data_IF_538429387131
#
_entry.id   IF_538429387131
#
_cell.length_a   1.000
_cell.length_b   1.000
_cell.length_c   1.000
_cell.angle_alpha   90.00
_cell.angle_beta   90.00
_cell.angle_gamma   90.00
#
_symmetry.space_group_name_H-M   'P 1'
#
loop_
_entity.id
_entity.type
_entity.pdbx_description
1 polymer ?
#
# COMPACT_ATOMS: atom_id res chain seq x y z
N UNK A 1 -49.97 -52.87 33.06
CA UNK A 1 -49.38 -53.12 33.46
C UNK A 1 -47.94 -52.80 33.05
N UNK A 2 -47.18 -52.08 33.57
CA UNK A 2 -45.26 -51.93 33.65
C UNK A 2 -44.65 -51.54 32.19
N UNK A 3 -44.37 -50.32 32.14
CA UNK A 3 -43.41 -49.08 32.70
C UNK A 3 -42.12 -49.55 31.71
N UNK A 4 -41.88 -48.82 31.13
CA UNK A 4 -40.49 -47.88 30.15
C UNK A 4 -39.71 -47.89 31.77
N UNK A 5 -38.66 -48.52 31.75
CA UNK A 5 -37.68 -47.94 32.62
C UNK A 5 -36.31 -47.78 31.31
N UNK A 6 -35.67 -46.14 31.56
CA UNK A 6 -34.22 -46.31 32.25
C UNK A 6 -33.58 -46.06 31.59
N UNK A 7 -32.83 -45.14 30.50
CA UNK A 7 -31.45 -44.42 31.04
C UNK A 7 -31.07 -44.88 31.90
N UNK A 8 -29.30 -45.40 31.90
CA UNK A 8 -28.18 -45.22 32.27
C UNK A 8 -27.36 -45.38 31.40
N UNK A 9 -26.23 -44.39 31.32
CA UNK A 9 -24.89 -44.56 31.30
C UNK A 9 -24.17 -45.66 30.63
N UNK A 10 -23.45 -45.33 29.22
CA UNK A 10 -22.14 -45.57 29.27
C UNK A 10 -21.21 -44.23 29.02
N UNK A 11 -20.74 -43.63 29.89
CA UNK A 11 -19.66 -42.92 29.69
C UNK A 11 -18.10 -43.67 29.97
N UNK A 12 -17.04 -43.37 29.28
CA UNK A 12 -15.91 -44.13 29.06
C UNK A 12 -15.69 -45.59 28.16
N UNK A 13 -14.82 -44.60 26.87
CA UNK A 13 -13.77 -45.80 26.82
C UNK A 13 -13.14 -45.03 25.37
N UNK A 14 -12.07 -43.78 26.25
CA UNK A 14 -11.18 -43.27 25.29
C UNK A 14 -9.97 -44.13 26.12
N UNK A 15 -10.07 -45.91 25.22
CA UNK A 15 -8.49 -46.13 26.03
C UNK A 15 -7.45 -46.71 24.64
N UNK A 16 -6.53 -45.95 24.59
CA UNK A 16 -4.59 -45.66 23.94
C UNK A 16 -5.19 -46.44 22.67
N UNK A 17 -5.26 -45.59 21.39
CA UNK A 17 -4.27 -46.53 20.08
C UNK A 17 -3.10 -45.86 20.46
N UNK A 18 -1.71 -45.86 20.80
CA UNK A 18 -0.81 -45.52 21.04
C UNK A 18 -0.65 -46.45 19.75
N UNK A 19 -1.34 -46.25 18.17
CA UNK A 19 -0.41 -46.80 16.98
C UNK A 19 0.61 -45.71 16.65
N UNK A 20 1.69 -45.97 15.94
CA UNK A 20 2.83 -45.17 15.48
C UNK A 20 2.46 -44.57 14.39
N UNK A 21 2.19 -43.38 14.79
CA UNK A 21 1.39 -42.37 13.73
C UNK A 21 2.82 -42.28 12.84
N UNK A 22 2.59 -42.83 11.60
CA UNK A 22 3.49 -42.11 10.45
C UNK A 22 3.47 -40.72 10.09
N UNK A 23 4.34 -39.99 10.01
CA UNK A 23 4.18 -38.65 9.65
C UNK A 23 3.21 -38.50 8.74
N UNK A 24 2.22 -37.12 9.47
CA UNK A 24 1.39 -36.73 8.65
C UNK A 24 1.66 -35.20 8.14
N UNK A 25 1.86 -35.76 6.48
CA UNK A 25 2.13 -34.41 5.21
C UNK A 25 1.28 -33.24 5.99
N UNK A 26 2.00 -31.97 5.86
CA UNK A 26 1.51 -30.64 6.28
C UNK A 26 0.41 -30.09 5.45
N UNK A 27 -0.63 -29.98 6.00
CA UNK A 27 -1.78 -29.63 5.27
C UNK A 27 -1.57 -28.49 4.79
N UNK A 28 -2.46 -28.36 3.50
CA UNK A 28 -2.61 -27.39 2.50
C UNK A 28 -3.55 -26.08 3.16
N UNK A 29 -3.29 -25.64 2.99
CA UNK A 29 -3.81 -24.47 3.85
C UNK A 29 -5.38 -24.00 2.78
N UNK A 30 -6.35 -23.44 3.15
CA UNK A 30 -7.81 -22.78 1.76
C UNK A 30 -7.57 -21.43 2.65
N UNK A 31 -6.91 -20.45 1.65
CA UNK A 31 -6.96 -19.13 1.80
C UNK A 31 -7.64 -18.31 1.27
N UNK A 32 -8.15 -17.53 1.69
CA UNK A 32 -9.64 -16.38 0.91
C UNK A 32 -9.49 -15.16 1.47
N UNK A 33 -9.77 -14.18 1.11
CA UNK A 33 -9.14 -13.05 1.25
C UNK A 33 -10.05 -12.49 3.22
N UNK A 34 -11.07 -13.25 3.36
CA UNK A 34 -11.60 -13.48 4.08
C UNK A 34 -10.89 -14.19 5.51
N UNK A 35 -9.40 -14.83 5.16
CA UNK A 35 -8.87 -16.20 5.92
C UNK A 35 -7.99 -14.94 7.15
N UNK A 36 -8.24 -15.33 8.11
CA UNK A 36 -7.70 -14.85 9.60
C UNK A 36 -5.50 -14.54 8.41
N UNK A 37 -4.95 -13.89 8.97
CA UNK A 37 -3.49 -14.12 8.17
C UNK A 37 -2.34 -14.95 9.09
N UNK A 38 -3.26 -15.09 10.33
CA UNK A 38 -2.49 -15.50 11.51
C UNK A 38 -1.96 -17.46 11.06
N UNK A 39 -3.06 -17.95 10.26
CA UNK A 39 -2.95 -19.42 9.86
C UNK A 39 -1.27 -19.28 9.34
N UNK A 40 -0.72 -18.53 8.55
CA UNK A 40 0.63 -18.56 8.44
C UNK A 40 2.06 -18.83 9.35
N UNK A 41 1.26 -18.41 10.74
CA UNK A 41 2.57 -18.33 11.84
C UNK A 41 2.53 -19.99 11.83
N UNK A 42 4.05 -20.30 12.57
CA UNK A 42 4.26 -21.34 13.38
C UNK A 42 3.69 -21.73 14.54
N UNK A 43 3.77 -22.67 14.89
CA UNK A 43 2.52 -23.24 16.06
C UNK A 43 0.95 -22.53 16.55
N UNK A 44 0.73 -21.96 15.39
CA UNK A 44 -0.63 -21.36 15.48
C UNK A 44 -1.77 -21.80 15.69
N UNK A 45 -2.48 -22.05 16.82
CA UNK A 45 -4.16 -22.84 16.93
C UNK A 45 -5.05 -21.69 16.45
N UNK A 46 -5.55 -22.34 15.61
CA UNK A 46 -6.91 -21.72 15.22
C UNK A 46 -8.15 -21.71 15.66
N UNK A 47 -8.28 -22.48 16.57
CA UNK A 47 -9.00 -22.91 17.75
C UNK A 47 -9.40 -21.49 19.05
N UNK A 48 -8.35 -21.46 19.26
CA UNK A 48 -7.89 -20.57 20.45
C UNK A 48 -7.17 -18.77 20.06
N UNK A 49 -6.59 -19.31 18.78
CA UNK A 49 -6.05 -18.00 18.32
C UNK A 49 -4.99 -17.44 18.80
N UNK A 50 -4.36 -18.49 19.91
CA UNK A 50 -3.09 -18.62 20.43
C UNK A 50 -1.87 -19.46 19.89
N UNK A 51 -1.19 -19.77 20.69
CA UNK A 51 -0.18 -21.26 20.31
C UNK A 51 -0.50 -22.46 20.55
N UNK A 52 0.05 -23.03 20.11
CA UNK A 52 -0.30 -24.68 20.33
C UNK A 52 0.90 -24.57 21.38
N UNK A 53 0.46 -25.55 22.27
CA UNK A 53 1.36 -26.57 23.55
C UNK A 53 2.36 -27.01 23.02
N UNK A 54 3.55 -27.14 23.86
CA UNK A 54 5.18 -27.60 23.48
C UNK A 54 4.67 -28.96 23.06
N UNK A 55 5.77 -29.38 22.37
CA UNK A 55 5.84 -30.78 21.81
C UNK A 55 4.53 -31.35 20.79
N UNK A 56 3.68 -30.38 20.45
CA UNK A 56 2.39 -30.77 19.78
C UNK A 56 3.05 -30.89 17.79
N UNK A 57 2.35 -31.29 17.47
CA UNK A 57 2.54 -31.03 15.43
C UNK A 57 1.77 -29.73 15.25
N UNK A 58 2.76 -29.08 14.07
CA UNK A 58 2.39 -28.18 13.22
C UNK A 58 1.59 -28.71 12.27
N UNK A 59 0.45 -28.11 12.02
CA UNK A 59 -0.15 -29.24 10.66
C UNK A 59 -0.25 -28.25 9.68
N UNK A 60 0.64 -27.08 10.10
CA UNK A 60 0.44 -26.04 8.72
C UNK A 60 2.35 -25.86 8.15
N UNK A 61 3.16 -26.15 9.17
CA UNK A 61 4.30 -26.22 8.50
C UNK A 61 4.56 -27.55 9.06
N UNK A 62 5.77 -28.09 7.94
CA UNK A 62 6.68 -29.11 7.74
C UNK A 62 8.18 -29.02 7.74
N UNK A 63 8.68 -30.30 8.34
CA UNK A 63 10.40 -29.93 7.91
C UNK A 63 11.04 -30.88 7.17
N UNK A 64 12.08 -30.44 6.24
CA UNK A 64 13.39 -31.51 6.12
C UNK A 64 14.17 -32.22 6.86
N UNK A 65 14.32 -33.34 7.27
CA UNK A 65 15.97 -33.78 7.66
C UNK A 65 16.76 -32.93 7.47
N UNK A 66 17.73 -33.10 8.56
CA UNK A 66 18.91 -32.29 8.33
C UNK A 66 19.67 -32.40 7.02
N UNK A 67 20.35 -31.13 6.27
CA UNK A 67 20.79 -31.80 4.97
C UNK A 67 22.82 -31.28 6.05
N UNK A 68 23.74 -32.84 5.71
CA UNK A 68 24.91 -32.45 6.18
C UNK A 68 25.92 -31.40 5.19
N UNK A 69 26.30 -29.80 6.03
CA UNK A 69 26.86 -29.11 5.48
C UNK A 69 27.94 -29.13 5.21
N UNK A 70 28.76 -30.53 5.39
CA UNK A 70 29.95 -31.22 5.08
C UNK A 70 30.23 -31.90 4.01
N UNK A 71 29.57 -31.94 3.11
CA UNK A 71 30.16 -32.74 2.00
C UNK A 71 29.34 -32.64 0.64
N UNK A 72 28.26 -31.56 0.35
CA UNK A 72 28.59 -31.09 -1.21
C UNK A 72 27.47 -29.84 -0.51
N UNK A 73 27.87 -29.01 -1.58
CA UNK A 73 27.34 -27.46 -1.92
C UNK A 73 25.68 -27.18 -1.99
N UNK A 74 25.39 -27.03 -1.05
CA UNK A 74 23.93 -26.95 -0.56
C UNK A 74 23.75 -25.42 0.09
N UNK A 75 22.48 -24.94 -0.64
CA UNK A 75 21.95 -24.40 -1.97
C UNK A 75 22.15 -22.72 -2.07
N UNK A 76 23.18 -21.93 -2.70
CA UNK A 76 22.24 -21.09 -3.48
C UNK A 76 21.74 -21.92 -4.76
N UNK A 77 21.89 -23.10 -5.22
CA UNK A 77 22.25 -23.45 -6.35
C UNK A 77 22.12 -25.33 -6.87
N UNK A 78 21.53 -26.04 -5.75
CA UNK A 78 21.37 -27.51 -5.96
C UNK A 78 19.64 -27.56 -5.77
N UNK A 79 19.31 -28.62 -5.90
CA UNK A 79 17.73 -29.20 -5.84
C UNK A 79 16.96 -28.87 -4.06
N UNK A 80 15.81 -28.49 -3.95
CA UNK A 80 15.04 -28.54 -3.05
C UNK A 80 15.00 -29.89 -2.37
N UNK A 81 14.68 -29.84 -0.95
CA UNK A 81 14.57 -30.77 -0.91
C UNK A 81 12.71 -31.66 -0.98
N UNK A 82 12.85 -33.07 -1.22
CA UNK A 82 11.35 -33.34 -1.87
C UNK A 82 10.80 -34.28 -0.36
N UNK A 83 11.03 -34.85 0.52
CA UNK A 83 10.85 -35.38 1.77
C UNK A 83 11.03 -34.28 2.99
N UNK A 84 9.44 -33.91 3.67
CA UNK A 84 9.92 -33.65 4.63
C UNK A 84 8.53 -34.61 5.83
N UNK A 85 8.87 -34.31 7.39
CA UNK A 85 8.45 -34.38 8.00
C UNK A 85 7.72 -33.67 8.98
N UNK A 86 7.10 -34.16 10.23
CA UNK A 86 6.26 -33.42 11.18
C UNK A 86 7.44 -32.22 11.80
N UNK A 87 6.81 -30.53 11.38
CA UNK A 87 7.65 -30.06 12.89
C UNK A 87 6.84 -29.88 14.04
N UNK A 88 7.57 -29.96 14.91
CA UNK A 88 7.32 -30.14 16.50
C UNK A 88 7.05 -28.11 17.20
N UNK A 89 6.21 -28.23 17.91
CA UNK A 89 6.09 -26.59 18.67
C UNK A 89 6.39 -26.36 19.72
N UNK A 90 7.34 -25.73 20.59
CA UNK A 90 7.46 -25.01 21.94
C UNK A 90 9.12 -24.64 21.88
N UNK A 91 9.68 -24.55 22.98
CA UNK A 91 10.76 -24.25 22.99
C UNK A 91 11.42 -25.46 23.97
N UNK A 92 12.34 -26.56 23.05
CA UNK A 92 12.22 -27.95 23.38
C UNK A 92 13.88 -28.08 23.75
N UNK A 93 13.94 -26.87 23.69
CA UNK A 93 15.81 -26.84 24.35
C UNK A 93 16.04 -25.56 25.09
N UNK A 94 15.29 -25.13 26.35
CA UNK A 94 15.03 -24.04 26.62
C UNK A 94 16.03 -22.86 27.37
N UNK A 95 17.57 -23.34 27.42
CA UNK A 95 18.71 -23.48 27.29
C UNK A 95 19.06 -22.36 26.27
N UNK A 96 18.69 -22.89 25.29
CA UNK A 96 19.32 -22.79 23.69
C UNK A 96 18.33 -21.75 23.02
N UNK A 97 16.77 -21.78 22.78
CA UNK A 97 16.16 -20.76 22.32
C UNK A 97 15.01 -19.78 23.29
N UNK A 98 15.15 -18.31 22.79
CA UNK A 98 13.98 -17.82 23.58
C UNK A 98 13.00 -18.26 23.76
N UNK A 99 12.45 -17.66 24.52
CA UNK A 99 10.41 -18.27 24.43
C UNK A 99 10.05 -17.14 23.36
N UNK A 100 9.56 -17.82 22.76
CA UNK A 100 8.46 -17.14 21.63
C UNK A 100 7.99 -15.52 22.19
N UNK A 101 8.28 -13.88 21.71
CA UNK A 101 7.87 -12.88 21.77
C UNK A 101 6.88 -13.01 21.57
N UNK A 102 6.03 -14.06 20.65
CA UNK A 102 4.68 -13.54 20.38
C UNK A 102 3.26 -14.44 21.28
N UNK A 103 1.88 -13.94 20.88
CA UNK A 103 0.98 -14.39 21.52
C UNK A 103 0.50 -15.75 21.23
N UNK A 104 0.19 -15.47 19.71
CA UNK A 104 0.20 -16.16 18.36
C UNK A 104 1.28 -16.85 17.72
N UNK A 105 2.30 -17.40 17.99
CA UNK A 105 2.94 -18.01 17.09
C UNK A 105 4.30 -18.47 18.05
N UNK A 106 5.00 -19.76 17.71
CA UNK A 106 5.75 -20.28 18.60
C UNK A 106 6.76 -20.95 17.44
N UNK A 107 7.88 -21.39 18.44
CA UNK A 107 8.98 -21.75 18.11
C UNK A 107 8.55 -23.33 17.22
N UNK A 108 9.01 -24.22 16.44
CA UNK A 108 8.86 -24.95 15.86
C UNK A 108 10.29 -25.90 15.20
N UNK A 109 10.45 -27.43 15.06
CA UNK A 109 11.81 -28.02 15.03
C UNK A 109 11.54 -28.81 14.46
N UNK A 110 12.14 -29.75 13.37
CA UNK A 110 12.66 -31.05 13.15
C UNK A 110 12.30 -32.25 14.22
N UNK A 111 12.45 -32.32 15.35
CA UNK A 111 12.60 -33.16 16.20
C UNK A 111 12.29 -32.62 17.26
N UNK A 112 11.25 -33.49 18.38
CA UNK A 112 10.98 -32.86 19.47
C UNK A 112 12.13 -33.05 21.02
N UNK A 113 13.25 -33.19 20.81
CA UNK A 113 14.66 -33.17 21.11
C UNK A 113 15.83 -32.05 20.30
N UNK A 114 16.61 -31.78 21.47
CA UNK A 114 17.88 -30.89 20.78
C UNK A 114 18.63 -31.36 19.88
N UNK A 115 19.05 -31.11 18.73
CA UNK A 115 19.76 -31.61 17.72
C UNK A 115 21.37 -31.81 18.17
N UNK A 116 22.08 -32.75 17.13
CA UNK A 116 23.32 -33.20 18.22
C UNK A 116 24.12 -32.87 16.57
N UNK A 117 24.02 -32.63 14.77
CA UNK A 117 24.48 -31.94 14.09
C UNK A 117 24.33 -30.44 13.47
N UNK A 118 25.29 -30.42 13.02
CA UNK A 118 25.27 -29.36 12.19
C UNK A 118 24.89 -29.25 10.86
N UNK A 119 23.65 -28.49 9.97
CA UNK A 119 22.82 -28.80 9.03
C UNK A 119 22.39 -27.98 8.32
N UNK A 120 21.43 -28.15 6.96
CA UNK A 120 20.60 -26.85 6.45
C UNK A 120 19.01 -27.54 6.82
N UNK A 121 18.06 -26.85 7.35
CA UNK A 121 16.79 -27.69 7.37
C UNK A 121 16.04 -26.35 6.33
N UNK A 122 15.10 -27.07 5.88
CA UNK A 122 14.29 -26.50 5.01
C UNK A 122 12.48 -26.48 5.72
N UNK A 123 12.08 -25.55 6.40
CA UNK A 123 10.86 -25.39 6.44
C UNK A 123 10.09 -24.97 5.23
N UNK A 124 8.62 -25.46 5.34
CA UNK A 124 7.64 -25.74 4.05
C UNK A 124 5.92 -25.36 4.49
N UNK A 125 5.81 -24.15 3.72
CA UNK A 125 4.45 -24.48 4.04
C UNK A 125 3.50 -24.23 3.04
N UNK A 126 2.35 -24.91 2.93
CA UNK A 126 1.64 -25.19 1.48
C UNK A 126 0.16 -24.46 1.70
N UNK A 127 -0.26 -23.66 0.49
CA UNK A 127 -1.78 -23.54 0.50
C UNK A 127 -1.90 -23.04 -0.93
N UNK A 128 -3.39 -22.91 -0.77
CA UNK A 128 -3.97 -22.73 -1.89
C UNK A 128 -5.07 -21.44 -2.38
N UNK A 129 -4.91 -20.20 -3.12
CA UNK A 129 -5.96 -19.07 -2.73
C UNK A 129 -7.05 -19.71 -3.76
N UNK A 130 -8.31 -19.41 -2.67
CA UNK A 130 -9.88 -19.34 -3.47
C UNK A 130 -9.80 -18.44 -4.98
N UNK A 131 -10.60 -18.96 -5.44
CA UNK A 131 -11.10 -18.67 -6.69
C UNK A 131 -11.33 -16.93 -6.99
N UNK A 132 -12.13 -16.21 -5.75
CA UNK A 132 -11.84 -14.65 -5.66
C UNK A 132 -10.69 -14.18 -5.40
N UNK A 133 -9.69 -14.84 -5.72
CA UNK A 133 -8.09 -14.13 -5.49
C UNK A 133 -7.47 -13.96 -6.56
N UNK A 134 -7.28 -12.53 -7.07
CA UNK A 134 -6.60 -12.53 -8.01
C UNK A 134 -4.94 -12.84 -7.51
N UNK A 135 -3.95 -13.53 -8.19
CA UNK A 135 -2.54 -13.96 -7.20
C UNK A 135 -2.18 -12.64 -7.50
N UNK A 136 -1.86 -11.36 -8.47
CA UNK A 136 -1.24 -10.30 -8.33
C UNK A 136 -1.79 -9.32 -6.92
N UNK A 137 -2.37 -9.54 -6.34
CA UNK A 137 -3.63 -8.47 -5.53
C UNK A 137 -3.23 -9.39 -4.15
N UNK A 138 -3.06 -10.79 -4.47
CA UNK A 138 -2.41 -11.42 -2.48
C UNK A 138 -1.20 -10.94 -1.98
N UNK A 139 -1.25 -10.27 -0.90
CA UNK A 139 0.07 -10.10 0.11
C UNK A 139 0.03 -10.51 1.02
N UNK A 140 1.34 -10.98 1.60
CA UNK A 140 1.73 -11.52 2.71
C UNK A 140 2.69 -11.25 2.74
N UNK A 141 2.93 -10.31 4.19
CA UNK A 141 4.03 -9.55 5.28
C UNK A 141 4.26 -10.45 6.18
N UNK A 142 5.79 -11.46 6.77
CA UNK A 142 6.01 -12.25 7.14
C UNK A 142 7.36 -12.37 7.46
N UNK A 143 7.81 -12.03 9.28
CA UNK A 143 8.92 -12.46 9.45
C UNK A 143 9.60 -13.84 10.12
N UNK A 144 10.90 -13.98 9.38
CA UNK A 144 11.07 -15.59 9.18
C UNK A 144 12.31 -15.04 10.49
N UNK A 145 12.14 -15.69 11.87
CA UNK A 145 13.06 -16.06 12.62
C UNK A 145 13.77 -17.46 12.92
N UNK A 146 14.70 -17.58 12.67
CA UNK A 146 15.67 -18.80 12.95
C UNK A 146 16.98 -18.72 13.94
N UNK A 147 16.78 -19.81 14.65
CA UNK A 147 18.65 -19.94 15.45
C UNK A 147 19.16 -20.83 14.21
N UNK A 148 20.28 -20.74 13.79
CA UNK A 148 21.13 -19.66 13.88
C UNK A 148 20.54 -18.45 12.69
N UNK A 149 20.59 -18.77 11.56
CA UNK A 149 20.06 -17.64 9.87
C UNK A 149 18.87 -18.48 9.08
N UNK A 150 18.16 -17.69 8.96
CA UNK A 150 17.56 -17.70 7.89
C UNK A 150 18.24 -17.29 6.63
N UNK A 151 18.24 -18.45 6.22
CA UNK A 151 19.09 -18.28 4.55
C UNK A 151 18.11 -17.30 3.60
N UNK A 152 17.81 -18.66 2.82
CA UNK A 152 17.42 -18.19 1.32
C UNK A 152 15.67 -18.91 1.62
N UNK A 153 15.02 -17.89 1.18
CA UNK A 153 12.87 -17.95 0.73
C UNK A 153 12.78 -18.65 -0.63
N UNK A 154 12.58 -19.35 -0.94
CA UNK A 154 12.07 -19.71 -2.35
C UNK A 154 10.13 -19.58 -1.61
N UNK A 155 9.36 -19.07 -2.72
CA UNK A 155 8.14 -19.08 -3.17
C UNK A 155 8.04 -20.12 -4.33
N UNK A 156 7.13 -20.76 -4.42
CA UNK A 156 6.83 -21.54 -5.80
C UNK A 156 8.03 -22.44 -6.34
N UNK A 157 9.82 -22.36 -5.99
CA UNK A 157 10.45 -22.45 -6.52
C UNK A 157 11.43 -21.88 -7.21
N UNK A 158 11.30 -20.32 -7.02
CA UNK A 158 11.83 -19.10 -7.23
C UNK A 158 12.77 -18.79 -5.98
N UNK A 159 13.66 -18.40 -5.76
CA UNK A 159 14.56 -18.08 -5.19
C UNK A 159 14.16 -16.50 -4.80
N UNK A 160 14.24 -16.01 -3.82
CA UNK A 160 13.74 -14.27 -3.86
C UNK A 160 15.16 -13.95 -2.67
N UNK A 161 15.86 -14.40 -2.63
CA UNK A 161 17.34 -14.18 -1.99
C UNK A 161 16.71 -14.01 -0.35
N UNK A 162 17.97 -13.89 0.59
CA UNK A 162 17.69 -13.82 1.56
C UNK A 162 18.64 -13.74 2.19
N UNK A 163 20.04 -13.08 2.68
CA UNK A 163 21.03 -13.34 3.92
C UNK A 163 20.99 -12.24 4.52
N UNK A 164 21.43 -11.75 5.47
CA UNK A 164 22.41 -10.72 6.66
C UNK A 164 23.81 -11.00 5.84
N UNK A 165 24.33 -9.85 5.91
CA UNK A 165 25.93 -10.44 5.51
C UNK A 165 26.66 -10.57 6.57
N UNK A 166 26.52 -11.26 7.38
CA UNK A 166 27.47 -11.90 8.33
C UNK A 166 27.11 -13.43 7.97
N UNK A 167 28.53 -14.23 8.48
CA UNK A 167 28.63 -15.76 8.64
C UNK A 167 27.71 -16.36 9.76
N UNK A 168 26.60 -17.51 8.85
CA UNK A 168 25.33 -17.46 9.15
C UNK A 168 25.56 -19.03 10.36
N UNK A 169 27.10 -19.46 10.78
CA UNK A 169 27.28 -20.20 11.53
C UNK A 169 27.59 -19.84 13.14
N UNK A 170 28.18 -18.65 13.41
CA UNK A 170 29.06 -18.03 14.07
C UNK A 170 28.04 -17.61 15.36
N UNK A 171 26.66 -18.13 15.38
CA UNK A 171 26.10 -16.87 16.04
C UNK A 171 25.44 -17.92 17.40
N UNK A 172 26.01 -18.20 18.44
CA UNK A 172 25.25 -18.75 19.87
C UNK A 172 24.24 -18.41 19.81
N UNK A 173 22.86 -18.90 19.75
CA UNK A 173 21.16 -18.44 20.15
C UNK A 173 20.98 -17.77 19.48
N UNK A 174 19.58 -17.93 19.16
CA UNK A 174 18.23 -16.75 19.15
C UNK A 174 19.18 -15.41 19.87
N UNK A 175 18.69 -14.43 18.59
CA UNK A 175 18.65 -12.99 18.91
C UNK A 175 17.35 -12.20 17.62
N UNK A 176 16.58 -11.65 18.50
CA UNK A 176 15.60 -10.65 18.11
C UNK A 176 15.90 -10.16 17.25
N UNK A 177 17.64 -9.15 16.88
CA UNK A 177 17.72 -8.07 16.58
C UNK A 177 17.78 -8.53 15.06
N UNK A 178 18.07 -10.43 14.67
CA UNK A 178 18.73 -10.98 13.30
C UNK A 178 17.62 -11.21 12.78
N UNK A 179 16.16 -10.63 12.73
CA UNK A 179 15.14 -11.59 12.55
C UNK A 179 15.40 -11.09 10.72
N UNK A 180 14.89 -12.15 9.64
CA UNK A 180 14.61 -11.61 8.28
C UNK A 180 13.30 -11.58 7.94
N UNK A 181 12.77 -10.08 7.64
CA UNK A 181 11.35 -9.23 7.72
C UNK A 181 11.29 -9.19 6.44
N UNK A 182 10.46 -10.11 5.42
CA UNK A 182 10.17 -10.57 3.97
C UNK A 182 8.80 -9.66 4.21
N UNK A 183 8.36 -8.68 3.01
CA UNK A 183 7.49 -8.90 2.35
C UNK A 183 7.20 -9.60 0.86
N UNK A 184 6.03 -10.25 0.88
CA UNK A 184 5.25 -11.51 -0.30
C UNK A 184 4.62 -10.90 -0.84
N UNK A 185 5.01 -10.27 -2.02
CA UNK A 185 3.62 -9.38 -2.79
C UNK A 185 4.16 -9.64 -4.42
N UNK A 186 3.71 -8.73 -5.14
CA UNK A 186 3.61 -8.04 -6.50
C UNK A 186 4.27 -7.01 -6.40
N UNK A 187 5.61 -6.48 -7.15
CA UNK A 187 6.21 -7.67 -8.27
C UNK A 187 6.83 -9.03 -7.90
N UNK A 188 7.89 -8.90 -6.93
CA UNK A 188 8.52 -9.91 -5.92
C UNK A 188 8.02 -11.27 -6.10
N UNK A 189 6.93 -11.28 -6.39
CA UNK A 189 6.09 -13.17 -6.17
C UNK A 189 5.29 -13.40 -7.09
N UNK A 190 5.18 -14.33 -7.78
CA UNK A 190 4.35 -14.89 -8.56
C UNK A 190 3.95 -15.61 -7.72
N UNK A 191 2.53 -15.77 -7.39
CA UNK A 191 1.50 -16.65 -7.27
C UNK A 191 0.66 -17.48 -7.91
N UNK A 192 0.69 -18.24 -7.51
CA UNK A 192 -0.23 -19.26 -8.66
C UNK A 192 -1.77 -19.42 -8.12
N UNK A 193 -2.53 -19.79 -9.19
CA UNK A 193 -3.91 -19.30 -8.66
C UNK A 193 -5.18 -20.25 -8.94
N UNK A 194 -6.08 -20.12 -8.19
CA UNK A 194 -6.94 -20.75 -7.76
C UNK A 194 -6.49 -22.78 -8.66
N UNK A 195 -7.22 -23.42 -7.68
CA UNK A 195 -6.61 -24.82 -8.09
C UNK A 195 -4.63 -25.13 -8.28
N UNK A 196 -4.38 -24.27 -7.45
CA UNK A 196 -3.02 -25.15 -7.75
C UNK A 196 -2.04 -24.48 -6.48
N UNK A 197 -1.68 -25.54 -6.06
CA UNK A 197 -0.75 -25.26 -4.39
C UNK A 197 0.40 -24.38 -4.46
N UNK A 198 0.62 -22.98 -3.81
CA UNK A 198 1.41 -22.51 -3.47
C UNK A 198 2.10 -22.84 -2.27
N UNK A 199 3.50 -22.68 -2.54
CA UNK A 199 4.85 -23.66 -1.67
C UNK A 199 5.42 -22.43 -0.98
N UNK A 200 5.75 -22.36 0.14
CA UNK A 200 6.92 -21.72 0.70
C UNK A 200 7.66 -21.93 1.63
N UNK A 201 9.59 -22.18 0.88
CA UNK A 201 10.68 -23.07 1.52
C UNK A 201 10.93 -21.76 2.13
N UNK A 202 11.55 -21.95 3.37
CA UNK A 202 12.34 -21.09 4.44
C UNK A 202 13.60 -22.15 4.38
N UNK A 203 15.10 -21.99 4.14
CA UNK A 203 15.91 -22.36 4.94
C UNK A 203 16.67 -21.85 5.83
N UNK A 204 17.00 -22.38 7.07
CA UNK A 204 17.36 -22.31 8.16
C UNK A 204 18.39 -23.02 8.34
N UNK A 205 19.60 -22.37 8.69
CA UNK A 205 21.09 -22.71 8.91
C UNK A 205 21.75 -22.77 10.31
N UNK A 206 21.82 -23.95 10.93
CA UNK A 206 21.97 -24.09 12.36
C UNK A 206 23.14 -24.73 12.50
N UNK A 207 23.66 -24.62 13.59
CA UNK A 207 24.67 -25.74 14.14
C UNK A 207 24.20 -26.97 15.35
N UNK A 208 25.08 -27.59 16.22
CA UNK A 208 24.21 -28.59 16.97
C UNK A 208 23.44 -27.79 18.62
N UNK A 209 22.40 -28.47 18.64
CA UNK A 209 21.77 -27.94 19.90
C UNK A 209 20.80 -27.21 19.65
N UNK A 210 20.77 -26.47 18.36
CA UNK A 210 20.14 -25.22 18.05
C UNK A 210 19.04 -24.61 17.00
N UNK A 211 18.51 -26.01 16.50
CA UNK A 211 17.77 -25.73 15.40
C UNK A 211 16.47 -25.52 15.95
N UNK A 212 15.76 -24.23 15.31
CA UNK A 212 14.78 -23.68 15.73
C UNK A 212 13.79 -22.83 14.71
N UNK A 213 12.78 -22.39 14.36
CA UNK A 213 12.33 -21.90 13.46
C UNK A 213 11.19 -21.11 13.84
N UNK A 214 10.67 -19.86 13.64
CA UNK A 214 9.67 -18.90 14.08
C UNK A 214 9.49 -18.17 12.85
N UNK A 215 7.82 -17.99 12.24
CA UNK A 215 7.45 -17.44 11.22
C UNK A 215 6.23 -16.66 12.25
N UNK A 216 6.06 -15.62 11.60
CA UNK A 216 5.38 -14.45 12.21
C UNK A 216 4.56 -13.12 11.35
N UNK A 217 3.85 -13.55 11.06
CA UNK A 217 3.06 -12.51 10.59
C UNK A 217 2.80 -10.87 10.62
N UNK A 218 2.42 -10.72 9.90
CA UNK A 218 2.91 -9.26 10.25
C UNK A 218 1.20 -8.04 9.41
N UNK A 219 0.96 -9.21 8.33
CA UNK A 219 -0.27 -8.90 7.60
C UNK A 219 -1.68 -8.60 8.40
N UNK A 220 -2.39 -7.94 8.02
CA UNK A 220 -3.60 -7.96 8.79
C UNK A 220 -4.65 -8.06 7.89
N UNK A 221 -4.66 -8.20 7.07
CA UNK A 221 -5.65 -8.83 5.49
C UNK A 221 -4.29 -9.24 4.15
N UNK A 222 -4.97 -10.17 3.52
CA UNK A 222 -3.98 -11.40 2.85
C UNK A 222 -4.29 -10.32 1.47
N UNK A 223 -5.55 -10.08 1.07
CA UNK A 223 -5.85 -9.24 -0.12
C UNK A 223 -6.47 -7.99 0.67
N UNK A 224 -5.08 -7.16 0.79
CA UNK A 224 -5.69 -5.82 1.18
C UNK A 224 -6.23 -5.16 -0.15
N UNK A 225 -7.50 -4.60 0.34
CA UNK A 225 -8.13 -3.79 -0.78
C UNK A 225 -7.67 -2.93 -1.73
N UNK A 226 -7.85 -3.35 -3.24
CA UNK A 226 -7.17 -2.61 -4.58
C UNK A 226 -8.07 -1.71 -3.74
N UNK A 227 -7.69 -0.32 -3.16
CA UNK A 227 -8.04 0.70 -2.54
C UNK A 227 -7.73 1.83 -3.92
N UNK A 228 -8.45 2.62 -4.70
CA UNK A 228 -8.00 3.82 -5.18
C UNK A 228 -7.77 4.88 -4.32
N UNK A 229 -6.56 5.38 -4.29
CA UNK A 229 -6.48 6.78 -3.48
C UNK A 229 -6.05 7.87 -4.38
N UNK A 230 -6.95 8.73 -4.17
CA UNK A 230 -7.26 9.64 -5.14
C UNK A 230 -5.94 11.08 -4.39
N UNK A 231 -5.40 11.33 -5.03
CA UNK A 231 -4.92 12.95 -4.31
C UNK A 231 -5.48 14.02 -5.35
N UNK A 232 -6.26 14.95 -5.22
CA UNK A 232 -6.91 16.16 -5.76
C UNK A 232 -5.72 17.31 -5.29
N UNK A 233 -5.31 17.47 -6.34
CA UNK A 233 -4.90 19.52 -6.37
C UNK A 233 -5.28 20.45 -7.13
N UNK A 234 -5.03 21.55 -6.65
CA UNK A 234 -5.69 22.55 -7.42
C UNK A 234 -4.50 23.90 -7.56
N UNK A 235 -4.20 24.23 -8.61
CA UNK A 235 -3.30 25.62 -8.34
C UNK A 235 -3.68 26.91 -9.45
N UNK A 236 -3.87 28.07 -8.79
CA UNK A 236 -4.20 29.39 -9.71
C UNK A 236 -2.91 29.68 -10.29
N UNK A 237 -2.78 30.31 -12.03
CA UNK A 237 -1.76 30.31 -12.64
C UNK A 237 -1.39 32.36 -11.96
N UNK A 238 -1.94 32.39 -11.53
CA UNK A 238 -1.42 33.94 -10.51
C UNK A 238 -2.06 33.82 -9.12
N UNK A 239 -1.62 34.62 -8.92
CA UNK A 239 -2.07 34.85 -7.00
C UNK A 239 -3.34 36.11 -6.95
N UNK A 240 -2.87 37.04 -8.26
CA UNK A 240 -4.18 38.38 -8.62
C UNK A 240 -4.33 37.85 -9.77
N UNK A 241 -5.53 39.17 -9.85
CA UNK A 241 -6.44 39.26 -11.80
C UNK A 241 -7.29 40.54 -11.07
N UNK A 242 -7.32 41.23 -11.97
CA UNK A 242 -8.09 42.57 -12.13
C UNK A 242 -9.44 42.08 -12.54
N UNK A 243 -10.74 42.98 -12.52
CA UNK A 243 -11.63 42.20 -13.41
C UNK A 243 -11.41 42.31 -14.55
N UNK A 244 -12.29 41.64 -14.90
CA UNK A 244 -11.98 41.68 -16.75
C UNK A 244 -10.87 40.59 -17.00
N UNK A 245 -10.08 40.31 -16.53
CA UNK A 245 -8.77 39.33 -17.03
C UNK A 245 -9.05 37.63 -16.62
N UNK A 246 -8.28 37.27 -17.38
CA UNK A 246 -8.46 35.61 -17.35
C UNK A 246 -8.09 35.11 -16.49
N UNK A 247 -8.36 34.16 -15.55
CA UNK A 247 -7.18 33.14 -14.55
C UNK A 247 -7.82 31.61 -14.94
N UNK A 248 -6.04 30.91 -15.26
CA UNK A 248 -6.25 29.74 -15.58
C UNK A 248 -6.23 29.08 -13.84
N UNK A 249 -7.14 27.76 -13.93
CA UNK A 249 -6.36 26.74 -12.86
C UNK A 249 -6.34 25.27 -13.22
N UNK A 250 -5.36 24.80 -12.52
CA UNK A 250 -4.53 23.44 -13.29
C UNK A 250 -5.18 22.34 -11.59
N UNK A 251 -6.01 21.59 -12.13
CA UNK A 251 -6.62 20.85 -11.37
C UNK A 251 -5.94 19.34 -11.92
N UNK A 252 -5.28 18.69 -10.99
CA UNK A 252 -5.10 17.09 -10.87
C UNK A 252 -5.04 16.14 -10.06
N UNK A 253 -6.32 15.06 -10.49
CA UNK A 253 -6.40 13.68 -10.24
C UNK A 253 -5.49 12.89 -10.74
N UNK A 254 -5.08 12.57 -9.12
CA UNK A 254 -4.18 11.18 -9.32
C UNK A 254 -4.36 10.18 -8.74
N UNK A 255 -4.30 8.76 -9.03
CA UNK A 255 -4.49 7.93 -8.32
C UNK A 255 -3.38 7.07 -7.68
N UNK A 256 -3.13 6.84 -6.98
CA UNK A 256 -1.54 6.63 -6.44
C UNK A 256 -2.21 5.75 -5.65
N UNK A 257 -3.73 4.77 -5.91
CA UNK A 257 -3.88 3.50 -4.96
C UNK A 257 -3.69 2.04 -6.00
N UNK A 258 -3.77 1.30 -5.86
CA UNK A 258 -3.51 0.12 -6.47
C UNK A 258 -5.12 -0.56 -7.22
N UNK A 259 -6.52 -0.20 -6.64
CA UNK A 259 -7.48 -0.27 -7.81
C UNK A 259 -7.34 0.72 -8.84
N UNK A 260 -8.15 1.01 -9.73
CA UNK A 260 -8.98 1.73 -10.70
C UNK A 260 -9.57 2.57 -10.22
N UNK A 261 -10.11 3.75 -9.79
CA UNK A 261 -10.89 5.20 -10.07
C UNK A 261 -11.56 5.07 -11.33
N UNK A 262 -11.80 4.72 -12.09
CA UNK A 262 -12.82 4.84 -13.42
C UNK A 262 -14.25 5.19 -12.90
N UNK A 263 -14.85 6.35 -13.19
CA UNK A 263 -16.39 6.59 -12.97
C UNK A 263 -16.29 8.02 -11.86
N UNK A 264 -14.90 8.43 -11.65
CA UNK A 264 -14.62 9.40 -10.58
C UNK A 264 -15.47 10.91 -11.03
N UNK A 265 -16.26 11.40 -10.06
CA UNK A 265 -16.44 12.75 -10.82
C UNK A 265 -16.26 13.62 -10.57
N UNK A 266 -15.86 14.68 -11.26
CA UNK A 266 -14.83 15.91 -11.13
C UNK A 266 -15.48 17.30 -10.70
N UNK A 267 -15.57 18.09 -9.80
CA UNK A 267 -16.49 19.09 -9.68
C UNK A 267 -15.79 20.60 -9.64
N UNK A 268 -15.95 21.18 -10.12
CA UNK A 268 -15.38 22.99 -9.92
C UNK A 268 -16.31 24.01 -9.82
N UNK A 269 -17.40 24.10 -9.29
CA UNK A 269 -18.33 25.13 -9.69
C UNK A 269 -17.50 26.50 -9.25
N UNK A 270 -18.34 27.27 -10.06
CA UNK A 270 -17.66 28.61 -10.15
C UNK A 270 -18.28 29.40 -9.05
N UNK A 271 -17.40 29.51 -8.05
CA UNK A 271 -17.67 30.76 -7.03
C UNK A 271 -17.82 31.96 -7.61
N UNK A 272 -18.62 32.78 -6.23
CA UNK A 272 -18.64 34.25 -6.69
C UNK A 272 -17.55 34.80 -6.64
N UNK A 273 -17.34 35.65 -8.02
CA UNK A 273 -16.64 36.59 -8.53
C UNK A 273 -15.35 36.22 -9.49
N UNK A 274 -16.39 34.62 -10.37
CA UNK A 274 -15.55 34.19 -11.14
C UNK A 274 -16.82 34.10 -11.69
N UNK A 275 -17.00 34.33 -13.75
CA UNK A 275 -17.42 34.08 -14.66
C UNK A 275 -17.13 33.09 -16.11
N UNK A 276 -17.72 32.76 -16.92
CA UNK A 276 -17.37 32.25 -18.56
C UNK A 276 -16.37 31.17 -18.18
N UNK A 277 -16.85 30.09 -17.37
CA UNK A 277 -15.70 29.37 -17.10
C UNK A 277 -15.91 27.81 -18.49
N UNK A 278 -14.46 27.97 -19.02
CA UNK A 278 -14.34 26.88 -19.96
C UNK A 278 -12.77 25.77 -19.15
N UNK A 279 -13.09 24.90 -19.95
CA UNK A 279 -11.85 23.58 -19.61
C UNK A 279 -11.42 22.80 -20.45
N UNK A 280 -10.80 22.11 -20.46
CA UNK A 280 -9.98 20.79 -21.31
C UNK A 280 -9.42 20.19 -20.12
N UNK A 281 -9.36 18.82 -20.59
CA UNK A 281 -8.34 17.35 -19.85
C UNK A 281 -7.73 16.46 -20.84
N UNK A 282 -6.82 16.66 -20.17
CA UNK A 282 -6.22 16.00 -20.31
C UNK A 282 -5.47 14.54 -19.56
N UNK A 283 -4.94 13.55 -20.43
CA UNK A 283 -4.74 12.36 -19.21
C UNK A 283 -3.08 11.86 -19.72
N UNK A 284 -2.54 11.48 -18.32
CA UNK A 284 -1.00 11.24 -18.82
C UNK A 284 -0.75 9.71 -17.51
N UNK A 285 0.23 9.32 -17.11
CA UNK A 285 0.38 8.53 -16.59
C UNK A 285 0.84 6.75 -16.97
N UNK A 286 -0.30 6.22 -16.47
CA UNK A 286 -0.29 4.40 -16.80
C UNK A 286 -1.40 4.38 -18.49
N UNK A 287 -1.02 3.44 -19.13
CA UNK A 287 -1.30 3.40 -20.20
C UNK A 287 -3.06 3.29 -20.53
N UNK A 288 -3.93 3.79 -21.00
CA UNK A 288 -5.10 3.34 -21.05
C UNK A 288 -6.28 4.78 -20.31
N UNK A 289 -5.51 5.54 -19.55
CA UNK A 289 -5.73 6.40 -18.85
C UNK A 289 -6.53 7.40 -19.48
N UNK A 290 -7.95 8.17 -19.24
CA UNK A 290 -8.74 8.85 -20.06
C UNK A 290 -9.69 9.43 -19.35
N UNK A 291 -9.71 11.02 -20.04
CA UNK A 291 -10.49 12.18 -19.94
C UNK A 291 -12.49 11.25 -19.92
N UNK A 292 -13.03 12.02 -19.33
CA UNK A 292 -14.50 11.62 -19.55
C UNK A 292 -14.69 12.83 -21.01
N UNK A 293 -14.82 13.89 -21.04
CA UNK A 293 -14.96 14.67 -21.93
C UNK A 293 -13.54 15.12 -22.28
N UNK A 294 -13.22 15.56 -23.54
CA UNK A 294 -12.00 16.18 -23.49
C UNK A 294 -11.70 18.07 -23.20
N UNK A 295 -13.11 18.63 -23.30
CA UNK A 295 -13.10 19.78 -23.03
C UNK A 295 -14.85 20.02 -22.68
N UNK A 296 -15.18 21.25 -22.44
CA UNK A 296 -16.48 21.57 -22.12
C UNK A 296 -16.42 23.49 -21.64
N UNK A 297 -17.39 24.48 -21.78
CA UNK A 297 -18.07 25.70 -22.11
C UNK A 297 -18.21 26.33 -20.72
N UNK A 298 -18.46 25.72 -19.75
CA UNK A 298 -19.59 25.80 -18.37
C UNK A 298 -18.44 25.58 -17.42
N UNK A 299 -18.88 25.46 -16.06
CA UNK A 299 -18.44 25.09 -14.50
C UNK A 299 -17.75 23.20 -15.12
N UNK A 300 -16.88 22.79 -14.33
CA UNK A 300 -16.59 21.62 -14.03
C UNK A 300 -17.26 20.47 -13.92
N UNK A 301 -18.02 19.86 -14.39
CA UNK A 301 -18.60 18.34 -14.12
C UNK A 301 -18.35 17.29 -15.12
N UNK A 302 -17.44 17.17 -14.98
CA UNK A 302 -16.93 15.72 -15.99
C UNK A 302 -16.98 14.27 -14.83
N UNK A 303 -17.28 13.55 -15.47
CA UNK A 303 -16.76 11.91 -15.22
C UNK A 303 -15.49 11.41 -15.62
N UNK A 304 -14.60 11.42 -14.78
CA UNK A 304 -13.52 10.13 -15.56
C UNK A 304 -13.74 8.98 -16.71
N UNK A 305 -13.43 8.88 -17.42
CA UNK A 305 -13.98 7.51 -18.11
C UNK A 305 -12.97 6.43 -17.93
N UNK A 306 -12.00 6.49 -17.45
CA UNK A 306 -10.62 5.26 -17.04
C UNK A 306 -9.33 6.30 -16.19
N UNK A 307 -9.49 5.60 -15.31
CA UNK A 307 -8.47 6.21 -14.02
C UNK A 307 -7.74 5.03 -13.76
N UNK A 308 -6.86 4.31 -14.20
CA UNK A 308 -5.99 3.15 -13.44
C UNK A 308 -5.14 3.62 -12.26
N UNK A 309 -4.45 2.73 -11.54
CA UNK A 309 -2.97 2.82 -10.88
C UNK A 309 -2.11 3.35 -11.25
N UNK A 310 -1.51 4.51 -11.02
CA UNK A 310 -0.45 5.47 -11.36
C UNK A 310 -1.45 6.57 -12.34
N UNK A 311 -2.67 6.36 -13.07
CA UNK A 311 -3.54 7.18 -13.85
C UNK A 311 -3.02 8.90 -12.88
N UNK A 312 -3.04 9.36 -14.08
CA UNK A 312 -3.56 11.11 -13.73
C UNK A 312 -4.34 11.79 -15.08
N UNK A 313 -5.33 12.50 -14.51
CA UNK A 313 -6.32 12.94 -15.14
C UNK A 313 -5.74 14.49 -14.75
N UNK A 314 -5.65 15.56 -15.70
CA UNK A 314 -5.48 16.94 -15.61
C UNK A 314 -6.40 18.21 -16.22
N UNK A 315 -6.80 18.51 -15.91
CA UNK A 315 -8.19 19.59 -16.36
C UNK A 315 -7.28 21.03 -16.06
N UNK A 316 -7.70 21.56 -17.53
CA UNK A 316 -7.23 23.00 -17.48
C UNK A 316 -8.59 23.75 -17.29
N UNK A 317 -9.05 24.79 -16.37
CA UNK A 317 -10.07 25.49 -15.96
C UNK A 317 -9.54 26.94 -16.89
N UNK A 318 -10.07 27.78 -17.35
CA UNK A 318 -10.01 28.93 -17.71
C UNK A 318 -11.13 30.02 -17.20
N UNK A 319 -11.10 30.84 -16.35
CA UNK A 319 -12.34 31.79 -16.55
C UNK A 319 -11.69 33.21 -16.02
N UNK A 320 -13.01 34.05 -16.61
CA UNK A 320 -12.51 35.51 -15.94
C UNK A 320 -12.76 36.44 -14.61
N UNK A 321 -12.46 36.83 -14.12
CA UNK A 321 -13.12 37.63 -12.62
C UNK A 321 -13.91 38.60 -13.50
N UNK A 322 -15.06 38.55 -12.27
CA UNK A 322 -16.03 39.50 -12.42
C UNK A 322 -15.93 41.11 -11.88
N UNK A 323 -16.71 42.28 -12.29
CA UNK A 323 -16.34 43.00 -11.14
C UNK A 323 -16.91 43.35 -9.83
N UNK A 324 -16.33 43.57 -8.98
CA UNK A 324 -16.68 43.94 -7.65
C UNK A 324 -15.52 44.22 -6.62
N UNK A 325 -15.61 44.52 -5.44
CA UNK A 325 -14.58 44.74 -4.21
C UNK A 325 -13.43 44.13 -4.68
N UNK A 326 -12.05 44.54 -3.97
CA UNK A 326 -10.89 43.58 -3.65
C UNK A 326 -11.24 42.41 -2.84
N UNK A 327 -11.42 41.59 -3.20
CA UNK A 327 -11.58 40.34 -2.15
C UNK A 327 -10.57 39.12 -2.51
N UNK A 328 -10.88 38.10 -1.49
CA UNK A 328 -10.21 36.92 -1.83
C UNK A 328 -11.22 35.51 -3.10
N UNK A 329 -10.87 34.93 -3.99
CA UNK A 329 -11.90 34.47 -4.78
C UNK A 329 -11.32 32.74 -4.79
N UNK A 330 -12.33 32.90 -3.34
CA UNK A 330 -11.46 30.97 -3.23
C UNK A 330 -12.25 29.90 -4.21
N UNK A 331 -11.51 29.48 -4.82
CA UNK A 331 -12.09 28.26 -5.88
C UNK A 331 -11.85 26.96 -5.22
N UNK A 332 -12.93 25.99 -5.32
CA UNK A 332 -13.18 24.87 -4.72
C UNK A 332 -13.29 23.54 -5.56
N UNK A 333 -12.51 22.84 -5.93
CA UNK A 333 -12.82 21.29 -6.37
C UNK A 333 -12.81 20.03 -5.80
N UNK A 334 -13.90 19.27 -6.41
CA UNK A 334 -14.16 18.23 -5.61
C UNK A 334 -13.61 17.03 -6.56
N UNK A 335 -13.48 15.82 -6.16
CA UNK A 335 -12.94 14.53 -6.61
C UNK A 335 -14.07 13.39 -6.10
N UNK A 336 -15.07 12.79 -6.80
CA UNK A 336 -15.94 12.16 -5.92
C UNK A 336 -16.02 10.37 -6.67
N UNK A 337 -14.84 9.34 -6.24
CA UNK A 337 -14.83 7.99 -6.67
C UNK A 337 -15.75 7.29 -6.90
N UNK A 338 -17.02 6.51 -7.59
CA UNK A 338 -17.59 5.35 -7.46
C UNK A 338 -18.09 5.43 -5.87
N UNK A 339 -19.39 4.97 -5.25
CA UNK A 339 -19.67 4.91 -4.18
C UNK A 339 -18.89 3.01 -3.38
N UNK A 340 -19.01 2.97 -3.98
CA UNK A 340 -18.85 1.32 -4.05
C UNK A 340 -17.62 0.73 -4.70
N UNK A 341 -16.56 2.45 -4.55
CA UNK A 341 -14.82 1.81 -4.60
C UNK A 341 -14.16 1.83 -3.35
N UNK A 342 -14.52 1.38 -1.81
CA UNK A 342 -13.63 2.16 -0.63
C UNK A 342 -12.41 3.03 -0.92
N UNK A 343 -12.57 3.79 -1.61
CA UNK A 343 -11.51 5.13 -2.49
C UNK A 343 -11.39 5.57 -1.09
N UNK A 344 -10.14 6.88 -0.76
CA UNK A 344 -9.61 7.03 0.03
C UNK A 344 -9.08 8.27 -0.69
N UNK A 345 -8.77 9.38 0.32
CA UNK A 345 -8.45 10.53 -0.32
C UNK A 345 -6.81 10.66 0.50
N UNK A 346 -5.52 11.21 -0.24
CA UNK A 346 -4.64 11.35 0.13
C UNK A 346 -4.02 12.58 0.20
N UNK A 347 -3.12 12.59 1.12
CA UNK A 347 -2.28 11.89 1.96
C UNK A 347 -3.45 11.69 3.15
N UNK A 348 -4.44 11.98 3.67
CA UNK A 348 -5.18 12.48 4.41
C UNK A 348 -5.37 11.13 5.60
N UNK A 349 -5.80 10.27 3.97
CA UNK A 349 -7.02 8.88 4.31
C UNK A 349 -8.28 9.11 4.67
N UNK A 350 -9.07 10.34 4.49
CA UNK A 350 -10.28 10.56 4.82
C UNK A 350 -11.37 9.92 3.62
N UNK A 351 -12.18 9.94 3.87
CA UNK A 351 -13.02 9.40 3.35
C UNK A 351 -13.74 10.41 1.84
N UNK A 352 -13.51 9.86 0.66
CA UNK A 352 -14.30 10.79 -0.24
C UNK A 352 -15.33 11.88 -0.21
N UNK A 353 -15.79 12.72 -0.93
CA UNK A 353 -15.02 13.98 -1.89
C UNK A 353 -13.59 14.45 -1.03
N UNK A 354 -12.76 14.05 -2.08
CA UNK A 354 -11.60 14.68 -1.65
C UNK A 354 -11.42 16.17 -2.42
N UNK A 355 -11.14 16.98 -1.70
CA UNK A 355 -11.29 18.49 -1.89
C UNK A 355 -10.21 19.19 -2.02
N UNK A 356 -9.72 19.83 -3.35
CA UNK A 356 -8.72 21.17 -3.25
C UNK A 356 -9.24 22.71 -3.34
N UNK A 357 -8.89 23.37 -2.79
CA UNK A 357 -8.69 25.01 -3.25
C UNK A 357 -7.54 25.40 -3.34
N UNK A 358 -7.76 26.88 -4.55
CA UNK A 358 -6.81 27.89 -4.58
C UNK A 358 -7.68 29.04 -4.66
N UNK A 359 -6.91 29.96 -4.31
CA UNK A 359 -7.37 31.13 -3.67
C UNK A 359 -6.37 32.36 -4.90
N UNK A 360 -7.44 33.37 -5.63
CA UNK A 360 -7.03 34.54 -5.96
C UNK A 360 -7.19 35.51 -5.51
N UNK A 361 -6.92 36.56 -5.37
CA UNK A 361 -7.12 38.36 -4.63
C UNK A 361 -7.25 39.13 -5.66
N UNK A 362 -9.01 39.26 -6.20
CA UNK A 362 -9.14 40.33 -6.82
C UNK A 362 -8.03 41.62 -6.79
N UNK A 363 -7.44 41.82 -7.74
CA UNK A 363 -6.82 43.56 -7.64
C UNK A 363 -8.02 44.64 -7.76
N UNK A 364 -7.44 45.87 -7.81
CA UNK A 364 -8.22 46.66 -8.04
C UNK A 364 -7.56 46.81 -9.35
N UNK A 365 -8.81 48.17 -10.62
CA UNK A 365 -8.57 48.19 -11.67
C UNK A 365 -7.80 49.69 -11.73
N UNK A 366 -6.64 49.41 -11.94
CA UNK A 366 -5.73 51.05 -12.51
C UNK A 366 -6.09 51.56 -12.98
N UNK A 367 -7.00 52.60 -12.95
CA UNK A 367 -7.38 53.30 -13.95
C UNK A 367 -6.36 54.40 -13.93
N UNK A 368 -6.00 54.82 -15.50
CA UNK A 368 -4.81 55.53 -15.94
C UNK A 368 -5.46 56.77 -15.10
N UNK A 369 -3.60 57.67 -14.35
CA UNK A 369 -3.55 58.69 -13.88
C UNK A 369 -4.70 59.56 -14.94
N UNK A 370 -5.10 60.45 -14.56
CA UNK A 370 -5.66 61.62 -15.27
C UNK A 370 -4.57 62.57 -15.42
N UNK A 371 -4.44 62.21 -16.81
CA UNK A 371 -3.74 63.60 -17.29
C UNK A 371 -4.26 64.88 -17.25
N UNK A 372 -3.36 65.71 -16.49
CA UNK A 372 -3.72 66.85 -15.96
C UNK A 372 -3.88 67.75 -17.16
N UNK A 373 -5.43 67.98 -17.52
CA UNK A 373 -5.49 68.64 -18.56
C UNK A 373 -5.56 69.78 -18.41
N UNK A 374 -4.65 70.91 -18.38
CA UNK A 374 -4.37 72.70 -18.32
C UNK A 374 -5.86 73.28 -18.25
N UNK A 375 -6.31 73.49 -17.27
CA UNK A 375 -7.40 74.81 -17.27
C UNK A 375 -7.11 75.81 -18.51
N UNK A 376 -8.31 76.24 -19.50
CA UNK A 376 -8.47 76.89 -20.28
C UNK A 376 -7.67 78.28 -20.00
N UNK A 377 -7.63 78.83 -18.69
CA UNK A 377 -6.94 79.74 -18.38
C UNK A 377 -4.74 79.21 -18.28
N UNK A 378 -4.79 77.85 -17.99
CA UNK A 378 -3.39 76.98 -17.86
C UNK A 378 -2.88 77.53 -19.54
N UNK A 379 -3.91 77.13 -20.33
CA UNK A 379 -3.61 76.65 -22.27
C UNK A 379 -3.30 78.50 -22.33
N UNK A 380 -4.40 79.53 -22.30
CA UNK A 380 -4.28 80.58 -22.30
C UNK A 380 -2.43 81.33 -22.06
N UNK A 381 -2.25 80.95 -20.38
CA UNK A 381 -0.92 81.80 -19.74
C UNK A 381 0.43 81.21 -20.82
N UNK A 382 0.10 79.65 -20.81
CA UNK A 382 1.24 78.83 -22.25
C UNK A 382 1.32 80.31 -23.43
N UNK A 383 0.01 80.96 -23.76
CA UNK A 383 -0.18 81.33 -24.82
C UNK A 383 0.73 82.63 -24.77
N UNK A 384 0.70 82.83 -23.57
CA UNK A 384 1.00 84.30 -23.34
C UNK A 384 1.99 84.18 -23.37
N UNK A 385 3.37 83.34 -22.30
CA UNK A 385 4.47 83.30 -22.30
C UNK A 385 5.28 82.91 -23.68
N UNK A 386 4.87 82.22 -24.34
CA UNK A 386 5.21 82.47 -25.94
C UNK A 386 5.30 83.59 -26.99
N UNK A 387 3.91 84.04 -26.57
CA UNK A 387 4.13 85.14 -27.56
C UNK A 387 4.88 86.55 -26.70
N UNK A 388 4.90 86.78 -25.51
CA UNK A 388 6.53 87.94 -24.91
C UNK A 388 7.83 87.67 -24.94
N UNK A 389 7.85 85.71 -24.93
CA UNK A 389 9.41 85.79 -25.15
C UNK A 389 9.63 85.78 -26.17
N UNK A 390 8.59 85.21 -27.74
CA UNK A 390 8.95 85.60 -29.19
C UNK A 390 9.28 87.24 -29.02
N UNK A 391 8.38 88.24 -28.73
CA UNK A 391 8.48 89.52 -28.36
C UNK A 391 9.56 90.55 -27.90
N UNK A 392 10.27 89.53 -27.08
CA UNK A 392 11.93 90.04 -26.50
C UNK A 392 13.06 89.63 -27.77
N UNK A 393 12.56 88.59 -28.05
CA UNK A 393 13.86 88.71 -29.35
C UNK A 393 13.84 89.26 -30.47
N UNK A 394 12.81 90.11 -30.93
CA UNK A 394 12.65 90.96 -32.24
C UNK A 394 12.73 92.08 -31.87
N UNK A 395 13.53 92.97 -30.21
CA UNK A 395 13.74 94.05 -30.22
C UNK A 395 15.47 93.84 -30.13
N UNK A 396 16.09 93.09 -30.23
CA UNK A 396 17.35 92.52 -30.05
C UNK A 396 18.16 92.54 -31.22
N UNK A 397 17.57 93.14 -32.24
CA UNK A 397 18.42 92.98 -33.93
C UNK A 397 18.33 94.69 -34.48
#
# INVERSE_FOLDING_TARGET
>A
MIQLPHVRQCMAAALLAIGAMGAQAATVLPVSCSTDPNIFNTGYNPILRGTLPDGTVDTAWDVSAPIDSGNAALPPNGPLPTAFQDAFTGNLAPDAWSPSPFSNAQWISSRNQADTVTGDWFYRLRFELDASISPSGFQLAIDFLADNSAATVWVNGIALESSPSEDPYSLEGYRFANRTQMRLGAPNVIWRPAGQTNEIIVQVKSNPDLEGFLAQVSSTALCPANTPQIMLTKAASQPSAAPGQAVNYTIAVDNGGTASASGTVVSDPLPNGLRNASWTCTASGTPGTACGAASGTSALNDTIANLPAGGRVTYTVNAMVAPGPVEDIVNTASASPPADSDAICAPSGAAPPCIATATVTRSEVIKPASIPTLSVWGIGLLALAVTVGIGRRLRAR
#
